data_IF_906357822168
#
_entry.id   IF_906357822168
#
_cell.length_a   1.000
_cell.length_b   1.000
_cell.length_c   1.000
_cell.angle_alpha   90.00
_cell.angle_beta   90.00
_cell.angle_gamma   90.00
#
_symmetry.space_group_name_H-M   'P 1'
#
loop_
_entity.id
_entity.type
_entity.pdbx_description
1 polymer ?
#
# COMPACT_ATOMS: atom_id res chain seq x y z
N UNK A 1 10.32 11.96 -14.64
CA UNK A 1 9.01 11.87 -13.24
C UNK A 1 8.09 10.43 -13.39
N UNK A 2 7.36 10.77 -14.39
CA UNK A 2 6.10 10.59 -14.46
C UNK A 2 6.68 8.28 -14.62
N UNK A 3 8.09 8.52 -15.73
CA UNK A 3 8.59 7.25 -15.55
C UNK A 3 9.79 6.52 -14.32
N UNK A 4 9.93 7.39 -13.79
CA UNK A 4 10.43 6.95 -12.11
C UNK A 4 9.33 6.56 -11.20
N UNK A 5 8.44 7.05 -11.22
CA UNK A 5 7.27 6.71 -10.23
C UNK A 5 6.74 5.75 -10.47
N UNK A 6 6.76 5.14 -12.05
CA UNK A 6 6.34 4.01 -12.66
C UNK A 6 6.90 2.78 -11.83
N UNK A 7 8.30 3.14 -12.35
CA UNK A 7 8.93 2.17 -11.79
C UNK A 7 9.11 1.50 -10.49
N UNK A 8 9.01 2.70 -9.73
CA UNK A 8 8.59 2.72 -8.28
C UNK A 8 7.33 1.67 -7.68
N UNK A 9 6.49 2.14 -8.36
CA UNK A 9 5.35 1.29 -8.69
C UNK A 9 5.20 0.01 -9.07
N UNK A 10 5.79 -0.67 -9.78
CA UNK A 10 6.10 -1.28 -10.62
C UNK A 10 7.11 -2.91 -9.72
N UNK A 11 8.00 -2.36 -8.90
CA UNK A 11 8.77 -2.59 -7.91
C UNK A 11 8.20 -2.93 -6.53
N UNK A 12 7.05 -2.27 -6.29
CA UNK A 12 5.92 -2.41 -4.97
C UNK A 12 5.43 -3.62 -5.74
N UNK A 13 4.38 -3.60 -7.11
CA UNK A 13 3.47 -4.59 -7.16
C UNK A 13 4.98 -6.04 -7.46
N UNK A 14 5.85 -5.87 -7.55
CA UNK A 14 6.74 -7.43 -7.84
C UNK A 14 7.17 -7.45 -6.35
N UNK A 15 7.66 -6.97 -5.83
CA UNK A 15 7.58 -7.34 -4.24
C UNK A 15 6.61 -7.86 -3.31
N UNK A 16 5.37 -7.28 -3.86
CA UNK A 16 4.19 -7.63 -3.24
C UNK A 16 4.20 -9.56 -3.88
N UNK A 17 3.91 -9.64 -4.76
CA UNK A 17 3.72 -10.92 -5.50
C UNK A 17 4.94 -11.92 -5.19
N UNK A 18 6.46 -11.11 -4.89
CA UNK A 18 7.04 -12.53 -4.64
C UNK A 18 6.70 -12.60 -3.14
N UNK A 19 6.39 -11.66 -2.23
CA UNK A 19 6.17 -11.55 -0.53
C UNK A 19 5.40 -13.09 -0.34
N UNK A 20 4.24 -12.68 -1.18
CA UNK A 20 3.23 -13.89 -0.86
C UNK A 20 3.49 -14.94 -0.65
N UNK A 21 4.30 -15.67 -1.61
CA UNK A 21 4.76 -17.17 -1.89
C UNK A 21 5.83 -17.16 -0.25
N UNK A 22 6.67 -16.14 0.34
CA UNK A 22 7.40 -16.51 1.09
C UNK A 22 7.38 -15.79 2.29
N UNK A 23 6.35 -15.10 2.84
CA UNK A 23 6.07 -14.46 3.50
C UNK A 23 6.07 -14.66 5.10
N UNK A 24 6.02 -16.33 4.98
CA UNK A 24 6.31 -16.88 6.09
C UNK A 24 7.77 -16.69 6.41
N UNK A 25 9.06 -16.73 5.79
CA UNK A 25 10.50 -17.13 5.58
C UNK A 25 10.99 -15.69 5.59
N UNK A 26 10.55 -14.57 4.88
CA UNK A 26 11.04 -13.11 4.60
C UNK A 26 11.43 -11.73 5.43
N UNK A 27 11.48 -11.99 6.43
CA UNK A 27 11.28 -10.58 7.40
C UNK A 27 11.99 -9.58 6.59
N UNK A 28 12.58 -9.65 5.72
CA UNK A 28 13.52 -8.55 4.87
C UNK A 28 12.22 -7.84 3.76
N UNK A 29 11.62 -8.89 3.49
CA UNK A 29 10.71 -7.88 2.31
C UNK A 29 9.39 -7.50 2.96
N UNK A 30 8.69 -8.27 4.31
CA UNK A 30 7.70 -7.31 4.71
C UNK A 30 8.26 -6.15 5.69
N UNK A 31 9.71 -5.75 5.41
CA UNK A 31 10.04 -4.70 6.05
C UNK A 31 10.74 -3.76 4.79
N UNK A 32 10.54 -4.30 3.37
CA UNK A 32 10.76 -3.02 2.48
C UNK A 32 9.37 -3.13 1.49
N UNK A 33 8.56 -3.75 1.95
CA UNK A 33 7.20 -2.97 1.03
C UNK A 33 7.19 -1.86 2.05
N UNK A 34 6.85 -1.18 3.06
CA UNK A 34 6.09 -0.18 3.48
C UNK A 34 7.37 0.84 3.07
N UNK A 35 8.62 0.46 2.67
CA UNK A 35 10.00 1.37 2.70
C UNK A 35 9.49 1.91 0.87
N UNK A 36 9.21 1.05 0.23
CA UNK A 36 8.61 0.95 -1.28
C UNK A 36 7.33 1.75 -1.00
N UNK A 37 6.80 1.91 -0.58
CA UNK A 37 5.24 2.66 -0.46
C UNK A 37 5.29 3.69 0.28
N UNK A 38 6.05 4.13 1.28
CA UNK A 38 6.78 5.55 1.69
C UNK A 38 7.50 6.11 0.88
N UNK A 39 8.43 5.73 -0.66
CA UNK A 39 9.35 6.31 -1.33
C UNK A 39 8.72 6.76 -2.38
N UNK A 40 7.40 5.56 -2.91
CA UNK A 40 6.29 6.58 -3.93
C UNK A 40 5.03 7.55 -2.47
N UNK A 41 6.26 8.71 -2.90
CA UNK A 41 5.71 9.62 -1.62
C UNK A 41 4.41 10.02 -1.73
N UNK A 42 3.39 10.40 -0.69
CA UNK A 42 2.53 11.28 -0.57
C UNK A 42 2.86 12.51 -1.25
N UNK A 43 3.73 13.06 -1.37
CA UNK A 43 3.88 14.26 -2.18
C UNK A 43 3.65 14.19 -3.46
N UNK A 44 4.53 13.13 -4.13
CA UNK A 44 4.39 12.58 -5.10
C UNK A 44 3.40 12.54 -6.08
N UNK A 45 2.58 11.45 -5.20
CA UNK A 45 0.78 11.12 -6.06
C UNK A 45 0.13 12.69 -5.70
N UNK A 46 0.14 13.79 -4.28
CA UNK A 46 -0.72 14.24 -4.38
C UNK A 46 -0.73 15.33 -5.02
N UNK A 47 0.58 16.38 -5.14
CA UNK A 47 1.21 17.64 -5.79
C UNK A 47 0.39 17.75 -6.89
N UNK A 48 0.21 16.80 -8.15
CA UNK A 48 0.04 16.94 -9.01
C UNK A 48 -1.06 16.23 -9.71
N UNK A 49 -1.67 15.45 -8.90
CA UNK A 49 -2.81 14.63 -9.48
C UNK A 49 -3.23 14.04 -8.30
N UNK A 50 -3.85 15.22 -7.23
CA UNK A 50 -4.82 14.98 -6.71
C UNK A 50 -4.87 13.43 -5.61
N UNK A 51 -3.78 12.79 -5.92
CA UNK A 51 -3.57 11.61 -4.79
C UNK A 51 -3.41 10.38 -5.65
N UNK A 52 -3.49 10.38 -7.17
CA UNK A 52 -3.73 9.52 -7.88
C UNK A 52 -2.53 9.36 -8.78
N UNK A 53 -2.03 8.38 -9.51
CA UNK A 53 -0.93 8.24 -10.16
C UNK A 53 -1.30 7.03 -11.39
N UNK A 54 -0.88 7.28 -12.99
CA UNK A 54 -1.48 6.57 -13.49
C UNK A 54 -0.33 6.31 -14.76
N UNK A 55 0.41 5.61 -14.66
CA UNK A 55 1.17 5.50 -15.62
C UNK A 55 0.73 4.72 -16.63
N UNK A 56 1.76 3.97 -17.45
CA UNK A 56 1.39 3.03 -18.66
C UNK A 56 1.05 1.81 -18.33
N UNK A 57 1.73 1.52 -17.46
CA UNK A 57 1.88 -0.12 -17.13
C UNK A 57 1.22 -0.39 -15.47
N UNK A 58 1.21 0.60 -14.88
CA UNK A 58 0.82 0.32 -13.32
C UNK A 58 0.08 1.85 -12.93
N UNK A 59 -0.63 1.38 -11.75
CA UNK A 59 -1.55 2.67 -11.32
C UNK A 59 -1.51 2.62 -9.73
N UNK A 60 -1.56 3.90 -9.09
CA UNK A 60 -1.12 3.85 -7.60
C UNK A 60 -2.24 4.75 -7.31
N UNK A 61 -2.74 5.01 -6.14
CA UNK A 61 -3.43 6.23 -4.95
C UNK A 61 -3.52 5.96 -3.59
N UNK A 62 -3.61 7.17 -3.25
CA UNK A 62 -3.58 7.58 -2.22
C UNK A 62 -5.08 7.85 -1.33
N UNK A 63 -5.51 6.83 -0.24
CA UNK A 63 -6.69 7.05 0.64
C UNK A 63 -6.27 7.14 2.01
N UNK A 64 -7.04 8.28 2.48
CA UNK A 64 -7.17 8.45 3.97
C UNK A 64 -8.15 7.33 4.65
N UNK A 65 -8.03 6.39 5.31
CA UNK A 65 -8.91 5.80 6.30
C UNK A 65 -8.75 5.97 7.52
N UNK A 66 -10.37 6.74 8.25
CA UNK A 66 -10.48 6.71 9.19
C UNK A 66 -10.89 5.68 10.07
N UNK A 67 -9.61 4.83 10.69
CA UNK A 67 -9.59 3.97 11.84
C UNK A 67 -10.88 3.84 12.67
N UNK A 68 -11.46 4.72 13.08
CA UNK A 68 -12.27 4.41 14.30
C UNK A 68 -13.81 5.32 13.51
N UNK A 69 -14.38 4.67 13.22
CA UNK A 69 -15.51 4.77 12.62
C UNK A 69 -16.65 4.09 13.47
N UNK A 70 -16.33 3.88 14.70
CA UNK A 70 -17.47 3.29 15.44
C UNK A 70 -18.59 3.74 15.12
N UNK A 71 -19.76 3.31 14.19
CA UNK A 71 -21.18 3.31 13.68
C UNK A 71 -21.45 3.27 15.07
N UNK A 72 -22.91 4.70 15.38
CA UNK A 72 -23.43 4.43 16.52
C UNK A 72 -22.55 5.74 18.07
N UNK A 73 -21.29 5.43 17.24
CA UNK A 73 -20.71 6.41 18.84
C UNK A 73 -20.87 7.95 18.37
N UNK A 74 -21.20 8.70 17.34
CA UNK A 74 -21.68 9.67 17.11
C UNK A 74 -22.83 10.47 17.30
N UNK A 75 -24.27 9.47 17.85
CA UNK A 75 -25.18 9.96 18.11
C UNK A 75 -25.22 10.08 19.28
N UNK A 76 -24.70 9.39 20.30
CA UNK A 76 -24.07 9.01 21.79
C UNK A 76 -23.32 10.76 22.18
N UNK A 77 -22.40 11.01 21.49
CA UNK A 77 -22.03 12.32 21.67
C UNK A 77 -22.40 13.44 21.37
N UNK A 78 -23.15 13.23 19.98
CA UNK A 78 -24.24 14.92 20.19
C UNK A 78 -25.32 14.72 21.26
N UNK A 79 -25.74 13.84 21.83
CA UNK A 79 -26.90 13.93 22.97
C UNK A 79 -26.16 13.91 24.59
N UNK A 80 -24.76 13.56 24.25
CA UNK A 80 -23.64 13.65 25.63
C UNK A 80 -23.57 15.42 25.62
N UNK A 81 -22.85 15.50 24.68
CA UNK A 81 -22.68 17.44 24.68
C UNK A 81 -23.71 18.25 24.38
N UNK A 82 -25.09 17.79 24.53
CA UNK A 82 -26.13 18.38 24.43
C UNK A 82 -26.43 18.56 25.89
N UNK A 83 -26.48 17.62 26.72
CA UNK A 83 -26.74 17.11 28.21
C UNK A 83 -25.72 17.67 29.09
N UNK A 84 -24.45 17.83 29.02
CA UNK A 84 -23.19 18.23 29.39
C UNK A 84 -22.14 19.49 28.44
N UNK A 85 -22.50 20.47 28.29
CA UNK A 85 -21.76 21.29 27.21
C UNK A 85 -20.45 21.70 27.35
N UNK A 86 -19.71 22.11 28.64
CA UNK A 86 -18.19 22.24 28.65
C UNK A 86 -17.59 20.95 28.64
N UNK A 87 -18.08 19.48 29.12
CA UNK A 87 -17.11 18.33 28.84
C UNK A 87 -17.60 17.57 27.57
N UNK A 88 -18.80 17.93 27.20
CA UNK A 88 -18.88 17.56 25.11
C UNK A 88 -17.77 18.43 24.43
N UNK A 89 -17.50 19.15 25.02
CA UNK A 89 -16.59 20.23 24.19
C UNK A 89 -15.08 19.62 24.65
N UNK A 90 -14.46 19.31 25.74
CA UNK A 90 -13.01 18.42 25.95
C UNK A 90 -12.97 17.46 25.50
N UNK A 91 -13.99 16.66 25.58
CA UNK A 91 -14.48 15.13 24.69
C UNK A 91 -14.07 15.24 23.14
N UNK A 92 -14.75 16.31 22.36
CA UNK A 92 -14.81 16.44 21.02
C UNK A 92 -13.60 17.25 20.81
N UNK A 93 -12.80 17.95 21.52
CA UNK A 93 -11.26 17.73 21.74
C UNK A 93 -10.11 16.98 21.24
N UNK A 94 -10.49 15.92 22.25
CA UNK A 94 -9.81 14.47 22.33
C UNK A 94 -10.35 13.59 21.69
N UNK A 95 -11.64 13.69 20.94
CA UNK A 95 -11.72 12.88 19.53
C UNK A 95 -11.70 13.44 18.49
N UNK A 96 -11.35 14.74 18.15
CA UNK A 96 -10.88 15.27 16.61
C UNK A 96 -9.14 14.89 17.00
N UNK A 97 -8.71 15.47 18.21
CA UNK A 97 -6.95 15.05 18.32
C UNK A 97 -6.65 13.69 18.34
N UNK A 98 -7.69 12.63 19.16
CA UNK A 98 -6.89 11.42 18.34
C UNK A 98 -8.14 10.52 16.64
N UNK A 99 -8.57 11.39 16.00
CA UNK A 99 -9.27 11.35 14.82
C UNK A 99 -8.33 11.96 13.90
N UNK A 100 -7.27 12.85 14.25
CA UNK A 100 -5.99 13.17 13.56
C UNK A 100 -5.02 11.85 13.14
N UNK A 101 -5.31 10.86 13.78
CA UNK A 101 -4.30 9.78 13.45
C UNK A 101 -5.24 9.07 12.34
N UNK A 102 -5.12 9.45 11.09
CA UNK A 102 -5.70 8.89 9.76
C UNK A 102 -4.26 7.96 9.40
N UNK A 103 -4.69 7.02 9.19
CA UNK A 103 -4.13 6.10 8.21
C UNK A 103 -3.88 5.97 6.76
N UNK A 104 -2.62 6.56 6.09
CA UNK A 104 -2.65 6.99 4.78
C UNK A 104 -2.64 5.27 3.90
N UNK A 105 -3.59 4.77 3.10
CA UNK A 105 -3.18 4.05 2.24
C UNK A 105 -2.69 4.19 0.84
N UNK A 106 -1.86 3.62 0.35
CA UNK A 106 -1.37 3.16 -1.21
C UNK A 106 -1.90 1.87 -1.51
N UNK A 107 -2.76 2.31 -2.56
CA UNK A 107 -3.52 1.45 -3.58
C UNK A 107 -2.33 1.30 -4.46
N UNK A 108 -2.46 0.25 -5.05
CA UNK A 108 -1.56 0.11 -6.32
C UNK A 108 -1.43 -1.20 -7.15
N UNK A 109 -1.81 -1.34 -8.55
CA UNK A 109 -2.25 -2.01 -9.08
C UNK A 109 -1.72 -1.74 -10.80
N UNK A 110 -1.80 -2.83 -11.25
CA UNK A 110 -1.72 -3.19 -13.20
C UNK A 110 -2.69 -2.18 -13.92
N UNK A 111 -2.91 -1.62 -15.05
CA UNK A 111 -3.65 -1.63 -15.88
C UNK A 111 -3.94 -2.44 -16.76
N UNK A 112 -5.55 -2.73 -17.27
CA UNK A 112 -5.72 -3.56 -17.88
C UNK A 112 -4.98 -4.04 -19.23
N UNK A 113 -4.84 -5.48 -19.28
CA UNK A 113 -3.86 -6.10 -20.04
C UNK A 113 -2.28 -5.95 -19.93
N UNK A 114 -1.65 -5.17 -18.93
CA UNK A 114 -0.39 -5.07 -19.02
C UNK A 114 0.53 -6.30 -17.52
N UNK A 115 1.22 -6.59 -17.73
CA UNK A 115 1.97 -7.42 -17.10
C UNK A 115 3.38 -7.10 -16.59
N UNK A 116 3.94 -7.45 -15.45
CA UNK A 116 5.26 -7.17 -15.00
C UNK A 116 6.22 -8.50 -15.60
N UNK A 117 7.10 -7.68 -16.30
CA UNK A 117 8.15 -8.63 -17.03
C UNK A 117 9.28 -9.44 -15.89
N UNK A 118 10.16 -10.36 -16.44
CA UNK A 118 11.30 -11.26 -15.71
C UNK A 118 11.91 -10.41 -14.85
N UNK A 119 12.42 -9.33 -15.37
CA UNK A 119 13.33 -7.94 -15.35
C UNK A 119 12.94 -7.45 -13.94
N UNK A 120 11.61 -7.16 -13.92
CA UNK A 120 10.81 -6.21 -12.80
C UNK A 120 10.97 -6.99 -11.57
N UNK A 121 10.88 -8.20 -11.71
CA UNK A 121 11.11 -9.33 -10.74
C UNK A 121 12.60 -9.49 -10.01
N UNK A 122 12.89 -9.88 -11.26
CA UNK A 122 14.93 -9.69 -11.14
C UNK A 122 15.44 -8.99 -10.59
N UNK A 123 14.91 -7.66 -10.46
CA UNK A 123 15.28 -6.27 -9.61
C UNK A 123 14.99 -6.57 -8.95
N UNK A 124 14.15 -6.90 -8.31
CA UNK A 124 13.99 -6.67 -6.78
C UNK A 124 14.70 -7.83 -6.03
N UNK A 125 14.49 -9.10 -6.75
CA UNK A 125 15.26 -10.36 -6.35
C UNK A 125 16.88 -9.89 -5.69
N UNK A 126 17.28 -9.47 -6.56
CA UNK A 126 18.71 -8.40 -6.69
C UNK A 126 18.51 -7.63 -5.50
N UNK A 127 17.81 -6.67 -5.38
CA UNK A 127 17.90 -5.81 -4.11
C UNK A 127 17.48 -6.55 -2.52
N UNK A 128 16.95 -7.88 -2.73
CA UNK A 128 16.71 -8.54 -1.83
C UNK A 128 18.29 -9.43 -1.32
N UNK A 129 19.56 -9.31 -2.34
CA UNK A 129 20.77 -9.73 -2.09
C UNK A 129 20.82 -11.06 -2.90
N UNK A 130 20.15 -11.68 -3.55
CA UNK A 130 19.71 -12.48 -4.56
C UNK A 130 21.16 -12.33 -5.09
N UNK A 131 22.52 -13.55 -5.89
CA UNK A 131 22.85 -13.13 -6.90
C UNK A 131 21.97 -13.15 -7.90
N UNK A 132 22.61 -12.89 -9.13
CA UNK A 132 21.87 -13.18 -10.68
C UNK A 132 21.43 -14.56 -11.17
N UNK A 133 22.61 -15.37 -10.67
CA UNK A 133 21.98 -16.88 -10.66
C UNK A 133 20.97 -17.52 -9.95
N UNK A 134 21.41 -17.02 -9.03
CA UNK A 134 19.56 -17.65 -7.87
C UNK A 134 18.82 -17.35 -7.96
N UNK A 135 18.17 -15.55 -8.43
CA UNK A 135 17.34 -15.50 -9.02
C UNK A 135 16.57 -15.84 -10.19
N UNK A 136 17.98 -16.22 -11.21
CA UNK A 136 16.94 -17.11 -12.60
C UNK A 136 16.66 -18.11 -12.33
N UNK A 137 17.25 -18.76 -11.21
CA UNK A 137 16.62 -19.88 -10.86
C UNK A 137 15.12 -20.20 -9.90
N UNK A 138 15.34 -19.52 -9.70
CA UNK A 138 14.22 -19.13 -8.38
C UNK A 138 13.12 -18.54 -8.76
N UNK A 139 13.20 -17.95 -9.95
CA UNK A 139 12.39 -16.61 -10.94
C UNK A 139 11.11 -17.63 -11.41
N UNK A 140 11.30 -18.90 -11.85
CA UNK A 140 10.25 -19.96 -12.27
C UNK A 140 9.14 -20.39 -11.37
N UNK A 141 9.66 -20.88 -10.39
CA UNK A 141 9.17 -21.48 -9.26
C UNK A 141 8.47 -20.28 -8.63
N UNK A 142 8.81 -19.31 -8.09
CA UNK A 142 8.15 -18.08 -7.74
C UNK A 142 6.79 -17.69 -8.45
N UNK A 143 7.05 -17.49 -10.09
CA UNK A 143 5.88 -17.43 -10.50
C UNK A 143 4.78 -18.33 -10.74
N UNK A 144 5.16 -19.62 -10.53
CA UNK A 144 4.34 -20.64 -10.72
C UNK A 144 3.78 -20.38 -9.23
N UNK A 145 3.83 -20.39 -8.01
CA UNK A 145 3.15 -19.98 -6.53
C UNK A 145 2.26 -18.95 -6.51
N UNK A 146 3.36 -17.65 -7.28
CA UNK A 146 2.00 -16.61 -7.54
C UNK A 146 1.56 -16.40 -8.68
N UNK A 147 1.01 -17.12 -9.53
CA UNK A 147 -0.08 -17.43 -10.46
C UNK A 147 -1.13 -18.36 -9.55
N UNK A 148 -0.57 -19.35 -9.12
CA UNK A 148 -1.58 -19.97 -8.38
C UNK A 148 -2.24 -19.54 -7.71
N UNK A 149 -1.80 -18.38 -6.49
CA UNK A 149 -2.56 -17.18 -5.69
C UNK A 149 -2.92 -16.30 -5.97
N UNK A 150 -2.60 -16.06 -7.30
CA UNK A 150 -3.51 -14.77 -7.62
C UNK A 150 -4.95 -15.12 -8.34
N UNK A 151 -5.04 -16.07 -8.89
CA UNK A 151 -6.29 -16.12 -9.63
C UNK A 151 -7.29 -16.19 -8.36
N UNK A 152 -7.13 -16.15 -7.00
CA UNK A 152 -8.17 -16.07 -5.85
C UNK A 152 -8.34 -14.69 -5.84
N UNK A 153 -7.89 -13.70 -5.81
CA UNK A 153 -8.06 -12.52 -5.53
C UNK A 153 -7.77 -11.68 -6.55
N UNK A 154 -8.85 -10.75 -6.70
CA UNK A 154 -9.07 -9.18 -7.77
C UNK A 154 -7.79 -8.17 -7.15
N UNK A 155 -7.05 -7.77 -8.10
CA UNK A 155 -5.47 -7.68 -8.39
C UNK A 155 -5.71 -6.75 -7.82
N UNK A 156 -6.22 -5.62 -7.31
CA UNK A 156 -5.60 -4.61 -6.44
C UNK A 156 -5.16 -4.32 -5.15
N UNK A 157 -4.35 -3.84 -4.68
CA UNK A 157 -3.73 -4.34 -2.88
C UNK A 157 -3.15 -2.63 -2.61
N UNK A 158 -3.18 -2.95 -0.91
CA UNK A 158 -2.54 -1.39 -0.27
C UNK A 158 -1.95 -2.00 0.60
N UNK A 159 -1.12 -1.11 1.08
CA UNK A 159 0.59 -1.16 2.33
C UNK A 159 0.15 0.37 2.98
N UNK A 160 -0.12 0.41 3.88
CA UNK A 160 -0.03 1.45 4.84
C UNK A 160 1.44 2.30 4.55
N UNK A 161 0.88 3.82 4.53
CA UNK A 161 2.09 4.58 4.28
C UNK A 161 1.70 5.69 5.27
N UNK A 162 1.70 5.64 6.32
CA UNK A 162 1.54 6.74 7.47
C UNK A 162 1.84 5.81 8.92
#
# INVERSE_FOLDING_TARGET
MTEELERKVIQLIAADRIDIPISSMSGKLKRMKPKLGQAISVDECTKESGGEFKGNRAYARIESEDLLKARGMKEGIEVFSKEYPEHGKILKDYIEEQREEKELHLYFGLNSGCKLTADDYMGVMKSLGFTEAISRDLYPELMEVSRKLSRKRDEERSVMIG
#
